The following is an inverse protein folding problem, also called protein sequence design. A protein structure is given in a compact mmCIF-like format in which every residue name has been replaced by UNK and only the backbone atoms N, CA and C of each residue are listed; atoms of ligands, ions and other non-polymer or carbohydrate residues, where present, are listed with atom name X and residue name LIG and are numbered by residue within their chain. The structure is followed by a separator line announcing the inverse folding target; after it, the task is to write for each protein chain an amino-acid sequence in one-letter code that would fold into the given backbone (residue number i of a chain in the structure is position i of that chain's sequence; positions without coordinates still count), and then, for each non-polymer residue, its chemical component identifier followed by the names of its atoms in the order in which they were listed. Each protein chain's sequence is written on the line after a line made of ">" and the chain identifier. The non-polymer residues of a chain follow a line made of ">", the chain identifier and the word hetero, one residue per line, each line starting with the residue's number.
data_IF_981994106765
#
_entry.id   IF_981994106765
#
_cell.length_a   1.000
_cell.length_b   1.000
_cell.length_c   1.000
_cell.angle_alpha   90.00
_cell.angle_beta   90.00
_cell.angle_gamma   90.00
#
_symmetry.space_group_name_H-M   'P 1'
#
loop_
_entity.id
_entity.type
_entity.pdbx_description
1 polymer ?
#
# COMPACT_ATOMS: atom_id res chain seq x y z
N UNK A 1 5.60 14.76 2.77
CA UNK A 1 3.94 14.17 2.73
C UNK A 1 3.09 14.29 3.87
N UNK A 2 2.14 13.67 3.68
CA UNK A 2 1.50 13.71 5.14
C UNK A 2 0.75 12.39 5.31
N UNK A 3 -0.01 12.42 6.17
CA UNK A 3 -0.26 10.54 6.67
C UNK A 3 -1.32 10.48 5.73
N UNK A 4 -2.30 11.56 5.65
CA UNK A 4 -3.50 11.24 4.95
C UNK A 4 -3.33 10.82 3.35
N UNK A 5 -2.61 12.09 3.09
CA UNK A 5 -2.28 11.82 1.59
C UNK A 5 -1.64 10.23 1.11
N UNK A 6 -0.78 9.95 2.01
CA UNK A 6 -0.51 8.08 1.81
C UNK A 6 -1.06 7.27 1.96
N UNK A 7 -2.40 7.17 3.18
CA UNK A 7 -2.96 6.64 3.20
C UNK A 7 -4.04 6.55 1.94
N UNK A 8 -4.62 7.95 1.19
CA UNK A 8 -5.31 7.75 -0.08
C UNK A 8 -4.57 7.19 -1.21
N UNK A 9 -3.38 7.60 -1.33
CA UNK A 9 -2.66 7.17 -2.40
C UNK A 9 -2.05 5.69 -2.28
N UNK A 10 -1.68 4.85 -1.16
CA UNK A 10 -2.37 3.76 -0.56
C UNK A 10 -3.47 2.58 -1.44
N UNK A 11 -4.24 3.71 -0.79
CA UNK A 11 -5.80 3.12 -0.74
C UNK A 11 -6.04 2.37 -2.24
N UNK A 12 -5.91 3.65 -3.19
CA UNK A 12 -5.91 3.48 -4.66
C UNK A 12 -4.96 2.65 -5.05
N UNK A 13 -3.67 2.15 -4.93
CA UNK A 13 -2.85 1.37 -5.70
C UNK A 13 -3.13 -0.16 -5.28
N UNK A 14 -4.05 -0.37 -4.07
CA UNK A 14 -4.86 -1.42 -3.71
C UNK A 14 -5.13 -2.36 -4.53
N UNK A 15 -5.03 -3.55 -4.99
CA UNK A 15 -5.72 -4.84 -5.50
C UNK A 15 -6.62 -5.73 -5.12
N UNK A 16 -7.87 -6.11 -5.08
CA UNK A 16 -8.30 -7.11 -4.70
C UNK A 16 -7.72 -8.51 -5.12
N UNK A 17 -6.93 -8.74 -6.18
CA UNK A 17 -6.68 -10.15 -5.87
C UNK A 17 -5.35 -9.88 -4.89
N UNK A 18 -4.57 -9.23 -4.92
CA UNK A 18 -3.56 -8.59 -4.02
C UNK A 18 -4.04 -8.77 -2.52
N UNK A 19 -4.68 -8.47 -2.10
CA UNK A 19 -5.99 -8.13 -0.73
C UNK A 19 -5.99 -9.43 -0.30
N UNK A 20 -6.75 -9.95 -1.54
CA UNK A 20 -6.99 -11.84 -1.16
C UNK A 20 -5.69 -12.63 -0.59
N UNK A 21 -4.70 -12.62 -1.59
CA UNK A 21 -3.85 -13.33 -1.41
C UNK A 21 -2.93 -13.28 -0.21
N UNK A 22 -2.68 -11.66 0.30
CA UNK A 22 -2.31 -11.48 1.61
C UNK A 22 -2.68 -11.91 2.51
N UNK A 23 -4.35 -12.10 2.71
CA UNK A 23 -5.40 -12.21 3.55
C UNK A 23 -5.01 -14.01 3.73
N UNK A 24 -4.97 -14.66 2.43
CA UNK A 24 -4.88 -16.09 2.84
C UNK A 24 -3.33 -16.33 3.01
N UNK A 25 -2.36 -15.20 3.53
CA UNK A 25 -1.29 -15.20 3.70
C UNK A 25 -1.23 -15.46 5.33
N UNK A 26 -2.35 -15.06 5.58
CA UNK A 26 -2.47 -14.79 7.50
C UNK A 26 -2.53 -13.22 7.38
N UNK A 27 -2.58 -12.35 6.59
CA UNK A 27 -2.71 -10.60 6.79
C UNK A 27 -4.62 -10.53 7.48
N UNK A 28 -5.05 -9.76 8.36
CA UNK A 28 -6.07 -9.23 8.95
C UNK A 28 -6.09 -8.26 8.46
N UNK A 29 -7.57 -7.73 8.24
CA UNK A 29 -8.09 -6.57 7.96
C UNK A 29 -7.44 -5.29 9.09
N UNK A 30 -7.46 -3.94 9.00
CA UNK A 30 -7.42 -3.23 7.34
C UNK A 30 -6.11 -3.63 6.86
N UNK A 31 -6.41 -3.69 5.47
CA UNK A 31 -5.88 -4.18 4.60
C UNK A 31 -6.17 -3.44 2.98
N UNK A 32 -5.02 -3.12 2.44
CA UNK A 32 -5.09 -2.37 1.05
C UNK A 32 -4.77 -3.58 -0.36
N UNK A 33 -4.00 -3.88 0.11
CA UNK A 33 -3.36 -5.33 -0.64
C UNK A 33 -2.64 -4.39 -1.77
N UNK A 34 -1.81 -3.60 -1.68
CA UNK A 34 -0.81 -2.85 -2.50
C UNK A 34 0.96 -3.81 -2.98
N UNK A 35 0.64 -3.90 -3.92
CA UNK A 35 2.13 -4.49 -4.49
C UNK A 35 3.56 -3.70 -3.84
N UNK A 36 4.41 -4.05 -3.77
CA UNK A 36 5.71 -3.22 -2.97
C UNK A 36 6.42 -2.69 -4.74
N UNK A 37 6.21 -3.17 -5.55
CA UNK A 37 6.81 -2.11 -7.03
C UNK A 37 6.35 -0.65 -7.33
N UNK A 38 4.68 -0.81 -6.58
CA UNK A 38 3.62 0.06 -7.09
C UNK A 38 3.89 0.84 -6.18
N UNK A 39 4.42 1.36 -4.83
CA UNK A 39 5.22 1.93 -3.76
C UNK A 39 6.25 2.69 -3.93
N UNK A 40 6.89 2.24 -4.78
CA UNK A 40 8.65 2.76 -5.20
C UNK A 40 8.65 4.51 -5.63
N UNK A 41 7.53 4.86 -6.71
CA UNK A 41 7.52 6.43 -6.80
C UNK A 41 6.91 7.34 -5.43
N UNK A 42 6.20 6.66 -4.33
CA UNK A 42 5.85 7.17 -3.25
C UNK A 42 7.16 7.50 -2.33
N UNK A 43 7.89 6.20 -2.06
CA UNK A 43 9.32 6.10 -1.25
C UNK A 43 10.04 7.24 -1.79
N UNK A 44 9.99 7.48 -2.89
CA UNK A 44 10.85 8.41 -3.55
C UNK A 44 10.55 9.97 -3.52
N UNK A 45 9.73 10.57 -3.50
CA UNK A 45 9.03 11.45 -2.87
C UNK A 45 8.38 11.66 -1.61
N UNK A 46 8.68 11.14 -0.47
CA UNK A 46 8.47 10.91 0.67
C UNK A 46 9.98 11.37 1.26
N UNK A 47 11.31 10.40 0.42
CA UNK A 47 12.85 10.53 1.13
C UNK A 47 12.89 9.77 2.91
N UNK A 48 13.74 9.29 3.13
CA UNK A 48 13.67 9.27 4.70
C UNK A 48 15.37 10.14 4.85
N UNK A 49 15.64 11.06 4.90
CA UNK A 49 17.46 11.53 5.15
C UNK A 49 17.72 10.19 5.89
#
# INVERSE_FOLDING_TARGET
>A
MNFESVMQELEALGKERLKKMYMSNGAHEPLFGVATGAMKPMAKKIKID
#
